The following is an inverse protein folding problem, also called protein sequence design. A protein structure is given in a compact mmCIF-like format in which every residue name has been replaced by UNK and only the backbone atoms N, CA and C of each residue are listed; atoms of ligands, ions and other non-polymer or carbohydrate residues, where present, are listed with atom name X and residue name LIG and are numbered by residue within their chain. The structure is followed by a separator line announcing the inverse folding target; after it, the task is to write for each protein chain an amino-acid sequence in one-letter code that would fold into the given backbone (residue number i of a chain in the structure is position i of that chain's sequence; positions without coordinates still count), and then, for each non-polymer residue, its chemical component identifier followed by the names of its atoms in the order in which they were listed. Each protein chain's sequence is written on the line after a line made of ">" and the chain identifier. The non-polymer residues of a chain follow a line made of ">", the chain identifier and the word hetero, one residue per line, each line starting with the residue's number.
data_IF_996708008169
#
_entry.id   IF_996708008169
#
_cell.length_a   1.000
_cell.length_b   1.000
_cell.length_c   1.000
_cell.angle_alpha   90.00
_cell.angle_beta   90.00
_cell.angle_gamma   90.00
#
_symmetry.space_group_name_H-M   'P 1'
#
loop_
_entity.id
_entity.type
_entity.pdbx_description
1 polymer ?
#
# COMPACT_ATOMS: atom_id res chain seq x y z
N UNK A 1 16.18 9.20 -3.04
CA UNK A 1 15.54 9.08 -1.55
C UNK A 1 14.23 8.39 -2.21
N UNK A 2 13.54 7.54 -1.03
CA UNK A 2 11.99 7.29 -0.92
C UNK A 2 11.47 7.53 0.21
N UNK A 3 10.30 7.93 0.24
CA UNK A 3 9.58 8.43 0.71
C UNK A 3 8.12 7.73 0.89
N UNK A 4 7.61 7.28 2.08
CA UNK A 4 6.28 6.64 2.37
C UNK A 4 5.00 6.93 3.40
N UNK A 5 3.80 7.24 2.44
CA UNK A 5 2.44 7.87 3.20
C UNK A 5 1.48 7.29 3.39
N UNK A 6 0.53 7.70 4.06
CA UNK A 6 -0.66 6.94 3.48
C UNK A 6 -1.61 8.36 2.90
N UNK A 7 -0.92 9.11 2.58
CA UNK A 7 -1.93 10.70 2.87
C UNK A 7 -2.03 10.95 0.87
N UNK A 8 -2.84 10.97 0.18
CA UNK A 8 -2.04 11.54 -1.05
C UNK A 8 -1.56 12.61 -1.33
N UNK A 9 -1.87 13.48 -0.94
CA UNK A 9 -1.51 15.06 -0.49
C UNK A 9 -0.40 15.03 -0.57
N UNK A 10 1.23 14.43 0.23
CA UNK A 10 2.23 14.34 0.47
C UNK A 10 2.69 13.93 -0.87
N UNK A 11 2.08 13.07 -2.02
CA UNK A 11 2.54 12.94 -3.56
C UNK A 11 2.51 14.08 -4.11
N UNK A 12 1.65 15.08 -4.17
CA UNK A 12 1.31 16.23 -4.69
C UNK A 12 2.62 17.27 -4.35
N UNK A 13 2.80 17.42 -3.13
CA UNK A 13 3.59 18.25 -2.34
C UNK A 13 4.79 17.83 -2.43
N UNK A 14 4.97 17.03 -3.18
CA UNK A 14 6.64 16.46 -3.36
C UNK A 14 6.53 16.51 -4.40
N UNK A 15 5.75 16.72 -5.57
CA UNK A 15 5.56 17.11 -7.02
C UNK A 15 6.00 18.53 -7.37
N UNK A 16 5.13 18.61 -6.26
CA UNK A 16 5.33 20.63 -6.80
C UNK A 16 6.83 21.10 -6.00
N UNK A 17 7.25 20.72 -5.09
CA UNK A 17 8.45 20.68 -4.70
C UNK A 17 9.64 20.18 -5.87
N UNK A 18 9.58 19.49 -6.28
CA UNK A 18 10.51 18.75 -7.02
C UNK A 18 9.81 18.44 -8.63
N UNK A 19 9.15 19.47 -9.14
CA UNK A 19 8.45 18.97 -10.69
C UNK A 19 9.14 18.00 -11.50
N UNK A 20 8.41 17.09 -12.07
CA UNK A 20 8.54 16.14 -13.04
C UNK A 20 9.56 14.88 -12.37
N UNK A 21 10.56 15.48 -11.17
CA UNK A 21 11.36 14.16 -10.44
C UNK A 21 10.64 13.37 -10.02
N UNK A 22 9.56 13.60 -9.58
CA UNK A 22 8.67 12.17 -8.79
C UNK A 22 7.97 11.19 -9.43
N UNK A 23 8.57 10.41 -9.24
CA UNK A 23 7.21 9.25 -9.54
C UNK A 23 6.64 8.45 -8.34
N UNK A 24 4.81 8.13 -8.31
CA UNK A 24 4.64 7.33 -7.59
C UNK A 24 4.11 6.49 -7.66
N UNK A 25 4.65 5.45 -6.60
CA UNK A 25 3.66 3.66 -6.60
C UNK A 25 2.65 4.38 -5.35
N UNK A 26 1.44 4.01 -5.68
CA UNK A 26 0.03 4.30 -5.46
C UNK A 26 -0.30 2.80 -4.95
N UNK A 27 -0.39 2.40 -4.65
CA UNK A 27 -0.77 0.49 -3.34
C UNK A 27 -1.81 0.63 -2.90
N UNK A 28 -3.10 0.09 -3.63
CA UNK A 28 -4.53 -0.13 -2.79
C UNK A 28 -4.61 -1.13 -2.60
N UNK A 29 -5.42 -1.63 -1.41
CA UNK A 29 -5.86 -3.30 -0.96
C UNK A 29 -7.49 -3.35 -1.02
N UNK A 30 -7.60 -4.59 -1.02
CA UNK A 30 -9.36 -4.72 -0.95
C UNK A 30 -9.95 -4.42 0.52
N UNK A 31 -11.31 -3.98 0.04
CA UNK A 31 -12.10 -3.42 0.99
C UNK A 31 -12.04 -4.14 2.04
N UNK A 32 -12.11 -5.83 2.52
CA UNK A 32 -12.07 -6.72 3.39
C UNK A 32 -10.60 -6.49 4.13
N UNK A 33 -9.09 -6.65 3.37
CA UNK A 33 -8.68 -6.33 4.14
C UNK A 33 -7.81 -5.40 4.56
N UNK A 34 -8.42 -3.95 3.96
CA UNK A 34 -8.09 -2.55 4.95
C UNK A 34 -8.81 -3.12 6.27
N UNK A 35 -10.94 -3.11 6.47
CA UNK A 35 -11.97 -3.36 7.21
C UNK A 35 -10.79 -4.37 8.13
N UNK A 36 -10.20 -5.51 8.22
CA UNK A 36 -9.54 -6.36 8.82
C UNK A 36 -8.39 -6.09 9.45
N UNK A 37 -7.73 -5.49 9.08
CA UNK A 37 -6.44 -4.50 8.94
C UNK A 37 -6.72 -3.38 10.09
N UNK A 38 -7.47 -2.70 10.45
CA UNK A 38 -8.19 -1.31 10.96
C UNK A 38 -8.89 -2.07 12.45
N UNK A 39 -9.06 -3.51 12.35
CA UNK A 39 -9.68 -4.39 13.56
C UNK A 39 -8.84 -4.52 14.45
N UNK A 40 -7.54 -4.99 13.70
CA UNK A 40 -6.38 -5.69 14.24
C UNK A 40 -6.04 -4.07 15.77
N UNK A 41 -6.02 -5.07 17.04
CA UNK A 41 -5.24 -4.22 17.97
C UNK A 41 -3.81 -4.01 17.73
N UNK A 42 -3.20 -2.75 17.87
CA UNK A 42 -1.81 -2.60 17.91
C UNK A 42 -1.71 -1.70 18.93
N UNK A 43 -1.24 -2.63 20.33
CA UNK A 43 -0.86 -1.78 21.18
C UNK A 43 -0.27 -0.87 20.80
N UNK A 44 -0.14 0.01 21.21
CA UNK A 44 0.68 1.58 21.39
C UNK A 44 0.97 2.39 20.32
N UNK A 45 0.11 2.22 19.40
CA UNK A 45 0.35 3.20 17.74
C UNK A 45 -0.67 3.36 17.36
N UNK A 46 -1.66 2.31 16.83
CA UNK A 46 -3.01 2.72 16.45
C UNK A 46 -4.13 2.51 17.40
N UNK A 47 -5.19 3.38 17.38
CA UNK A 47 -6.37 2.65 17.90
C UNK A 47 -7.55 2.05 16.94
N UNK A 48 -7.77 1.34 17.47
CA UNK A 48 -8.72 0.52 16.57
C UNK A 48 -10.21 1.40 15.84
N UNK A 49 -10.39 1.27 14.63
CA UNK A 49 -11.25 2.38 14.10
C UNK A 49 -12.50 1.85 13.96
N UNK A 50 -13.95 2.35 14.18
CA UNK A 50 -15.47 1.65 13.87
C UNK A 50 -14.99 1.36 12.30
N UNK A 51 -15.74 0.75 12.04
CA UNK A 51 -15.80 0.05 10.36
C UNK A 51 -16.39 1.66 10.25
N UNK A 52 -17.45 2.40 10.46
CA UNK A 52 -17.64 3.55 9.76
C UNK A 52 -16.31 4.70 9.30
N UNK A 53 -15.97 4.63 10.37
CA UNK A 53 -14.98 5.04 10.36
C UNK A 53 -13.69 5.33 9.38
N UNK A 54 -13.23 3.73 9.45
CA UNK A 54 -12.62 2.72 8.31
C UNK A 54 -13.47 3.12 6.97
N UNK A 55 -14.53 2.92 6.87
CA UNK A 55 -15.33 2.93 5.70
C UNK A 55 -15.03 4.84 5.10
N UNK A 56 -15.61 5.28 5.96
CA UNK A 56 -15.20 6.62 5.23
C UNK A 56 -13.78 7.73 5.35
N UNK A 57 -12.97 6.49 5.80
CA UNK A 57 -11.50 7.30 5.50
C UNK A 57 -11.56 6.47 4.15
N UNK A 58 -11.42 5.12 3.61
CA UNK A 58 -10.82 4.51 2.71
C UNK A 58 -11.60 5.15 0.90
N UNK A 59 -12.68 5.49 1.56
CA UNK A 59 -13.67 5.86 0.52
C UNK A 59 -13.54 7.54 0.28
N UNK A 60 -12.85 8.68 1.31
CA UNK A 60 -12.02 9.70 0.77
C UNK A 60 -10.79 9.66 0.75
N UNK A 61 -9.95 8.60 1.00
CA UNK A 61 -8.78 8.39 0.42
C UNK A 61 -8.30 8.24 -1.26
N UNK A 62 -9.29 6.96 -1.70
CA UNK A 62 -9.53 6.47 -2.97
C UNK A 62 -9.88 7.67 -3.86
N UNK A 63 -11.06 8.38 -3.53
CA UNK A 63 -11.15 9.69 -4.26
C UNK A 63 -10.16 10.80 -4.24
N UNK A 64 -9.23 11.01 -3.51
CA UNK A 64 -8.05 11.94 -3.29
C UNK A 64 -6.89 11.11 -3.95
N UNK A 65 -6.90 9.64 -4.25
CA UNK A 65 -6.00 9.01 -5.03
C UNK A 65 -6.20 9.22 -6.43
N UNK A 66 -7.77 8.98 -6.53
CA UNK A 66 -8.11 9.33 -8.18
C UNK A 66 -7.87 10.70 -8.68
N UNK A 67 -7.75 11.55 -7.89
CA UNK A 67 -7.12 12.93 -8.41
C UNK A 67 -5.82 13.08 -8.31
N UNK A 68 -4.81 12.55 -7.30
CA UNK A 68 -3.81 12.26 -7.26
C UNK A 68 -2.96 11.59 -8.96
N UNK A 69 -3.89 10.54 -9.33
CA UNK A 69 -3.26 9.54 -10.43
C UNK A 69 -3.79 10.62 -11.68
N UNK A 70 -4.83 11.15 -11.30
CA UNK A 70 -5.15 11.91 -12.99
C UNK A 70 -4.27 13.09 -13.20
N UNK A 71 -3.87 13.80 -12.10
CA UNK A 71 -2.77 15.09 -11.61
C UNK A 71 -1.26 14.40 -12.35
N UNK A 72 -0.81 13.33 -12.13
CA UNK A 72 -0.04 12.87 -12.21
C UNK A 72 0.26 11.68 -13.41
N UNK A 73 -0.39 11.11 -13.45
CA UNK A 73 -0.94 10.79 -15.27
C UNK A 73 0.39 9.77 -15.01
N UNK A 74 1.31 9.62 -16.34
CA UNK A 74 1.74 8.54 -15.91
C UNK A 74 3.38 8.31 -15.39
N UNK A 75 3.58 9.03 -14.71
CA UNK A 75 3.79 9.41 -13.24
C UNK A 75 3.47 8.44 -11.63
N UNK A 76 2.21 8.28 -12.52
CA UNK A 76 2.06 7.54 -10.96
C UNK A 76 1.38 6.00 -11.55
N UNK A 77 2.20 4.88 -10.98
CA UNK A 77 1.67 3.26 -11.26
C UNK A 77 1.13 2.67 -9.96
N UNK A 78 -0.24 2.02 -9.90
CA UNK A 78 -1.01 2.03 -9.42
C UNK A 78 -1.04 0.18 -9.05
N UNK A 79 -0.65 -0.39 -7.84
CA UNK A 79 -0.75 -1.76 -7.63
C UNK A 79 -1.65 -1.96 -6.88
N UNK A 80 -1.75 -3.48 -6.26
CA UNK A 80 -2.78 -4.39 -5.63
C UNK A 80 -1.82 -4.79 -4.68
N UNK A 81 -2.01 -4.53 -3.36
CA UNK A 81 -1.24 -5.24 -2.33
C UNK A 81 -1.44 -6.72 -1.90
N UNK A 82 -2.72 -7.22 -2.60
CA UNK A 82 -3.01 -8.83 -2.92
C UNK A 82 -1.97 -9.24 -4.17
N UNK A 83 -1.98 -8.74 -5.22
CA UNK A 83 -1.01 -9.05 -6.02
C UNK A 83 0.51 -9.02 -5.92
N UNK A 84 1.36 -7.77 -4.79
CA UNK A 84 2.38 -7.83 -4.74
C UNK A 84 2.47 -9.65 -3.26
N UNK A 85 1.31 -9.62 -2.89
CA UNK A 85 1.41 -10.51 -1.87
C UNK A 85 1.56 -12.06 -2.73
N UNK A 86 0.67 -12.20 -3.74
CA UNK A 86 0.85 -13.02 -4.84
C UNK A 86 1.85 -13.78 -5.79
N UNK A 87 2.45 -12.40 -6.14
CA UNK A 87 3.38 -12.50 -6.88
C UNK A 87 4.20 -11.35 -6.66
N UNK A 88 5.35 -11.19 -5.44
CA UNK A 88 5.84 -10.35 -5.35
C UNK A 88 6.89 -10.25 -6.38
N UNK A 89 7.86 -11.15 -7.15
CA UNK A 89 8.68 -10.73 -8.36
C UNK A 89 8.34 -10.23 -9.36
N UNK A 90 6.52 -10.64 -9.78
CA UNK A 90 6.43 -10.19 -11.17
C UNK A 90 6.09 -8.47 -10.85
N UNK A 91 5.44 -8.65 -9.49
CA UNK A 91 4.83 -6.95 -8.93
C UNK A 91 6.10 -6.12 -8.97
N UNK A 92 7.45 -6.57 -8.58
CA UNK A 92 8.42 -5.63 -8.47
C UNK A 92 9.24 -5.62 -9.75
N UNK A 93 8.90 -6.75 -11.31
CA UNK A 93 9.05 -6.25 -12.52
C UNK A 93 8.52 -5.30 -12.95
N UNK A 94 7.01 -5.08 -13.07
CA UNK A 94 6.44 -4.45 -13.26
C UNK A 94 6.99 -2.47 -13.10
N UNK A 95 6.71 -2.93 -11.62
CA UNK A 95 7.49 -1.21 -10.61
C UNK A 95 8.97 -1.18 -11.91
N UNK A 96 9.78 -2.05 -11.50
CA UNK A 96 11.54 -1.91 -12.49
C UNK A 96 10.93 -1.14 -13.91
N UNK A 97 10.25 -1.98 -14.37
CA UNK A 97 9.84 -1.53 -16.08
C UNK A 97 9.19 0.04 -16.29
N UNK A 98 8.47 0.23 -15.13
CA UNK A 98 7.51 1.52 -15.32
C UNK A 98 8.98 2.68 -14.68
N UNK A 99 9.35 2.43 -13.70
CA UNK A 99 9.91 3.45 -12.75
C UNK A 99 11.65 3.36 -13.40
N UNK A 100 12.52 2.81 -14.17
CA UNK A 100 13.86 2.31 -14.66
C UNK A 100 14.59 2.33 -13.13
N UNK A 101 14.22 2.13 -11.89
CA UNK A 101 15.01 1.56 -10.83
C UNK A 101 15.10 -0.05 -10.77
N UNK A 102 16.24 -0.46 -10.47
CA UNK A 102 16.77 -1.94 -10.39
C UNK A 102 16.08 -2.91 -9.05
N UNK A 103 15.38 -3.52 -9.04
CA UNK A 103 15.13 -4.34 -7.42
C UNK A 103 15.49 -5.89 -7.44
N UNK A 104 16.61 -5.74 -8.51
CA UNK A 104 17.68 -7.07 -8.44
C UNK A 104 17.93 -7.93 -7.17
N UNK A 105 18.50 -7.14 -6.27
CA UNK A 105 18.75 -7.59 -4.91
C UNK A 105 17.71 -7.29 -3.86
N UNK A 106 16.41 -6.90 -4.18
CA UNK A 106 15.38 -7.15 -3.72
C UNK A 106 14.32 -8.47 -4.01
N UNK A 107 14.69 -8.56 -5.27
CA UNK A 107 13.93 -9.95 -5.89
C UNK A 107 14.84 -11.33 -5.69
N UNK A 108 16.14 -11.40 -5.79
CA UNK A 108 16.86 -12.19 -5.44
C UNK A 108 16.64 -12.58 -3.73
N UNK A 109 16.39 -11.59 -2.73
CA UNK A 109 16.30 -11.92 -1.62
C UNK A 109 15.01 -12.29 -1.41
N UNK A 110 13.93 -12.24 -1.74
CA UNK A 110 12.21 -12.92 -1.71
C UNK A 110 12.69 -14.20 -2.79
N UNK A 111 13.44 -14.41 -3.38
CA UNK A 111 13.40 -15.71 -4.16
C UNK A 111 14.38 -16.85 -3.69
N UNK A 112 14.99 -16.10 -2.16
CA UNK A 112 16.07 -17.02 -1.13
C UNK A 112 15.51 -17.18 -0.15
N UNK A 113 14.23 -16.67 0.45
CA UNK A 113 14.13 -16.54 1.52
C UNK A 113 14.22 -15.64 2.30
N UNK A 114 15.38 -14.41 2.10
CA UNK A 114 15.97 -14.08 2.96
C UNK A 114 15.27 -12.88 3.57
N UNK A 115 16.15 -12.29 5.09
CA UNK A 115 15.83 -10.79 5.85
C UNK A 115 16.39 -10.19 5.11
N UNK A 116 15.87 -8.92 4.93
CA UNK A 116 15.67 -7.57 4.82
C UNK A 116 15.80 -6.88 6.02
N UNK A 117 17.05 -6.19 6.76
CA UNK A 117 17.59 -5.28 7.31
C UNK A 117 16.45 -4.33 7.69
N UNK A 118 15.76 -4.13 8.43
CA UNK A 118 14.82 -2.80 8.62
C UNK A 118 16.02 -2.10 8.81
N UNK A 119 16.18 -1.27 8.04
CA UNK A 119 16.89 0.82 7.75
C UNK A 119 16.50 1.57 8.93
N UNK A 120 16.84 2.78 8.87
CA UNK A 120 16.52 3.59 9.69
C UNK A 120 14.69 4.23 8.93
N UNK A 121 14.06 4.00 9.71
CA UNK A 121 12.38 4.29 9.27
C UNK A 121 11.82 5.33 10.70
N UNK A 122 11.75 6.82 10.22
CA UNK A 122 11.45 7.67 11.48
C UNK A 122 10.25 7.66 11.78
N UNK A 123 9.45 7.34 10.63
CA UNK A 123 8.07 6.86 11.16
C UNK A 123 7.68 5.64 10.68
N UNK A 124 6.77 4.57 11.13
CA UNK A 124 6.39 3.90 10.41
C UNK A 124 5.60 2.51 11.67
N UNK A 125 4.67 1.86 11.25
CA UNK A 125 3.96 1.00 12.27
C UNK A 125 5.02 -0.39 12.45
N UNK A 126 4.26 -1.25 13.30
CA UNK A 126 5.31 -2.23 13.69
C UNK A 126 6.66 -2.78 13.49
N UNK A 127 6.68 -2.58 11.95
CA UNK A 127 8.24 -3.07 11.16
C UNK A 127 9.22 -1.14 11.84
N UNK A 128 9.40 -1.04 12.46
CA UNK A 128 10.47 0.35 12.40
C UNK A 128 11.18 -0.68 13.86
N UNK A 129 10.20 -1.43 14.71
CA UNK A 129 10.57 -1.87 15.45
C UNK A 129 11.60 -3.37 15.12
N UNK A 130 11.17 -3.88 14.17
CA UNK A 130 11.54 -5.41 13.62
C UNK A 130 13.55 -4.61 13.01
N UNK A 131 14.50 -5.56 13.79
CA UNK A 131 15.24 -5.07 13.23
C UNK A 131 15.51 -6.07 11.55
N UNK A 132 15.10 -7.02 11.62
CA UNK A 132 14.92 -7.84 10.38
C UNK A 132 13.57 -7.96 10.47
N UNK A 133 13.36 -8.15 8.59
CA UNK A 133 11.56 -8.60 8.08
C UNK A 133 12.10 -9.45 6.95
N UNK A 134 11.55 -10.64 6.88
CA UNK A 134 11.27 -11.39 5.66
C UNK A 134 10.50 -11.42 5.25
N UNK A 135 9.72 -11.67 3.99
CA UNK A 135 8.59 -11.44 2.98
C UNK A 135 7.93 -12.94 3.12
N UNK A 136 6.24 -12.44 3.95
CA UNK A 136 6.07 -13.96 4.21
C UNK A 136 3.99 -13.81 3.24
N UNK A 137 4.55 -14.71 2.28
CA UNK A 137 3.14 -15.07 1.24
C UNK A 137 2.07 -15.59 2.00
N UNK A 138 2.16 -15.92 3.01
CA UNK A 138 1.44 -17.04 3.36
C UNK A 138 0.50 -16.52 4.70
N UNK A 139 1.19 -14.93 5.51
CA UNK A 139 1.12 -14.90 6.21
C UNK A 139 -0.96 -13.82 5.95
N UNK A 140 -1.88 -14.40 6.20
CA UNK A 140 -3.09 -14.35 5.71
C UNK A 140 -3.76 -13.88 7.37
N UNK A 141 -4.15 -12.40 7.33
CA UNK A 141 -5.28 -12.19 8.03
C UNK A 141 -6.23 -12.44 7.91
N UNK A 142 -7.18 -13.39 8.88
CA UNK A 142 -8.38 -14.10 8.35
C UNK A 142 -9.38 -12.48 8.15
N UNK A 143 -9.95 -12.97 7.03
CA UNK A 143 -11.26 -11.85 6.56
C UNK A 143 -12.31 -12.15 7.51
N UNK A 144 -12.97 -11.56 8.46
CA UNK A 144 -14.04 -11.65 9.37
C UNK A 144 -14.94 -11.92 8.52
N UNK A 145 -15.82 -12.87 8.29
CA UNK A 145 -17.17 -12.92 7.02
C UNK A 145 -18.49 -12.27 7.62
N UNK A 146 -17.98 -11.15 8.75
CA UNK A 146 -19.64 -10.66 8.72
C UNK A 146 -20.02 -8.96 7.97
N UNK A 147 -19.27 -9.07 7.00
CA UNK A 147 -19.80 -7.82 6.19
C UNK A 147 -19.17 -7.83 4.94
N UNK A 148 -20.01 -8.97 4.13
CA UNK A 148 -19.29 -9.17 2.83
C UNK A 148 -20.37 -8.21 1.77
N UNK A 149 -21.87 -8.00 2.25
CA UNK A 149 -22.32 -6.75 1.48
C UNK A 149 -21.31 -5.37 1.33
N UNK A 150 -21.10 -4.75 2.83
CA UNK A 150 -20.38 -3.39 2.60
C UNK A 150 -19.18 -3.61 1.99
N UNK A 151 -18.68 -4.98 2.01
CA UNK A 151 -17.26 -5.33 1.30
C UNK A 151 -16.99 -4.70 -0.28
N UNK A 152 -17.67 -5.80 -0.51
CA UNK A 152 -18.72 -5.82 -2.06
C UNK A 152 -19.23 -4.30 -2.61
N UNK A 153 -19.58 -3.43 -1.53
CA UNK A 153 -20.19 -2.01 -2.45
C UNK A 153 -18.85 -1.30 -2.27
N UNK A 154 -18.02 -1.54 -1.56
CA UNK A 154 -16.73 -0.38 -1.47
C UNK A 154 -15.58 -1.32 -2.12
N UNK A 155 -15.62 -2.28 -3.24
CA UNK A 155 -14.82 -3.39 -3.98
C UNK A 155 -15.46 -2.62 -5.48
N UNK A 156 -16.90 -2.29 -5.45
CA UNK A 156 -17.33 -2.06 -6.67
C UNK A 156 -16.92 -0.31 -6.32
N UNK A 157 -17.05 0.45 -5.64
CA UNK A 157 -16.02 1.97 -5.66
C UNK A 157 -15.15 1.69 -6.20
N UNK A 158 -13.75 0.85 -5.94
CA UNK A 158 -12.67 1.25 -5.62
C UNK A 158 -12.67 0.94 -7.17
N UNK A 159 -13.64 -0.29 -8.21
CA UNK A 159 -13.43 -0.39 -9.41
C UNK A 159 -13.88 0.70 -9.90
N UNK A 160 -14.92 1.33 -9.98
CA UNK A 160 -15.63 2.72 -10.38
C UNK A 160 -14.30 3.66 -10.03
N UNK A 161 -13.49 4.12 -9.52
CA UNK A 161 -12.43 5.05 -9.47
C UNK A 161 -11.20 4.35 -10.43
N UNK A 162 -11.07 3.21 -11.06
CA UNK A 162 -10.28 2.91 -11.68
C UNK A 162 -8.99 1.97 -11.25
N UNK A 163 -9.17 1.52 -9.69
CA UNK A 163 -8.14 0.94 -8.79
C UNK A 163 -8.41 -0.35 -8.60
#
# INVERSE_FOLDING_TARGET
>A
MVDSSKYPSRALLLDRAFPDKVRVVCMTRSAQGLLAAFRKQNEGEQRPKSTWAATAYYLYVLCCMRLVRAKLKDRCFVIRFEDLKRDPIATLRAIEEWSGYSFAGSTAKIAAGEHFDVGHIVTGNRLRKRGRVQFDASSSSKEGGGRAVLASLLETYRNLLGF
#
